data_IF_138128658261
#
_entry.id   IF_138128658261
#
_cell.length_a   1.000
_cell.length_b   1.000
_cell.length_c   1.000
_cell.angle_alpha   90.00
_cell.angle_beta   90.00
_cell.angle_gamma   90.00
#
_symmetry.space_group_name_H-M   'P 1'
#
loop_
_entity.id
_entity.type
_entity.pdbx_description
1 polymer ?
#
# COMPACT_ATOMS: atom_id res chain seq x y z
N UNK A 1 40.58 0.91 6.40
CA UNK A 1 39.78 1.53 4.75
C UNK A 1 39.99 2.89 5.07
N UNK A 2 41.02 3.08 4.17
CA UNK A 2 41.41 4.63 4.14
C UNK A 2 40.37 5.40 2.98
N UNK A 3 40.37 6.59 3.07
CA UNK A 3 39.47 7.80 2.16
C UNK A 3 39.67 7.84 0.68
N UNK A 4 40.98 7.57 0.92
CA UNK A 4 40.92 7.25 -0.91
C UNK A 4 40.54 5.63 -1.54
N UNK A 5 40.59 4.45 -0.73
CA UNK A 5 40.08 3.30 -1.50
C UNK A 5 37.98 3.01 -1.29
N UNK A 6 37.66 4.58 -1.23
CA UNK A 6 36.23 4.00 -1.08
C UNK A 6 35.66 4.53 -2.46
N UNK A 7 35.53 3.74 -3.29
CA UNK A 7 34.69 3.55 -4.55
C UNK A 7 33.51 3.85 -4.39
N UNK A 8 32.47 4.08 -5.79
CA UNK A 8 31.10 4.24 -5.64
C UNK A 8 31.00 2.98 -6.61
N UNK A 9 29.71 1.87 -5.77
CA UNK A 9 29.41 0.86 -6.19
C UNK A 9 28.56 1.33 -8.22
N UNK A 10 27.83 1.81 -7.96
CA UNK A 10 27.15 2.44 -9.42
C UNK A 10 27.72 4.38 -9.36
N UNK A 11 27.79 4.60 -10.68
CA UNK A 11 28.22 5.82 -11.34
C UNK A 11 27.09 6.84 -11.24
N UNK A 12 27.05 8.05 -10.60
CA UNK A 12 26.25 8.53 -10.18
C UNK A 12 25.87 9.08 -12.20
N UNK A 13 24.62 9.39 -12.64
CA UNK A 13 23.97 10.30 -13.78
C UNK A 13 24.68 11.54 -13.33
N UNK A 14 25.52 12.01 -14.22
CA UNK A 14 25.49 13.68 -14.60
C UNK A 14 23.80 14.36 -15.12
N UNK A 15 23.32 15.61 -14.76
CA UNK A 15 22.69 16.22 -15.14
C UNK A 15 23.01 17.12 -16.92
N UNK A 16 21.95 17.02 -17.69
CA UNK A 16 22.33 17.33 -19.09
C UNK A 16 22.90 18.74 -18.43
N UNK A 17 23.71 19.35 -19.30
CA UNK A 17 23.77 20.73 -19.23
C UNK A 17 23.16 21.32 -20.87
N UNK A 18 21.73 22.27 -20.40
CA UNK A 18 21.00 22.59 -21.51
C UNK A 18 21.62 23.48 -21.97
N UNK A 19 21.72 24.10 -23.35
CA UNK A 19 22.55 25.62 -24.03
C UNK A 19 24.09 25.84 -24.23
N UNK A 20 24.54 24.84 -24.20
CA UNK A 20 26.09 25.11 -23.75
C UNK A 20 26.40 24.19 -25.19
N UNK A 21 26.16 24.24 -26.40
CA UNK A 21 26.19 23.02 -27.37
C UNK A 21 26.11 21.92 -27.45
N UNK A 22 25.92 21.09 -28.15
CA UNK A 22 25.80 19.41 -28.18
C UNK A 22 24.52 19.16 -28.57
N UNK A 23 23.83 18.01 -28.19
CA UNK A 23 22.10 17.57 -28.23
C UNK A 23 21.51 18.19 -27.69
N UNK A 24 21.56 19.33 -26.85
CA UNK A 24 20.27 20.38 -26.49
C UNK A 24 21.14 21.94 -26.71
N UNK A 25 21.47 22.09 -27.62
CA UNK A 25 22.39 23.28 -27.92
C UNK A 25 21.30 24.12 -28.23
N UNK A 26 20.99 24.47 -29.54
CA UNK A 26 20.34 25.79 -30.09
C UNK A 26 18.71 26.09 -29.46
N UNK A 27 18.13 25.20 -29.42
CA UNK A 27 16.79 25.16 -29.56
C UNK A 27 16.41 24.23 -28.38
N UNK A 28 17.76 23.86 -27.13
CA UNK A 28 17.69 23.14 -26.10
C UNK A 28 16.50 22.15 -25.69
N UNK A 29 16.19 21.79 -27.12
CA UNK A 29 15.12 20.36 -27.47
C UNK A 29 13.19 20.87 -27.34
N UNK A 30 12.93 22.55 -27.68
CA UNK A 30 11.98 23.36 -26.93
C UNK A 30 11.60 23.67 -28.65
N UNK A 31 12.02 23.10 -29.54
CA UNK A 31 11.62 23.88 -31.07
C UNK A 31 11.95 25.25 -31.12
N UNK A 32 11.73 25.89 -32.03
CA UNK A 32 12.26 27.76 -32.83
C UNK A 32 11.19 28.65 -32.19
N UNK A 33 9.41 28.62 -32.26
CA UNK A 33 9.24 29.65 -31.64
C UNK A 33 7.80 28.70 -31.35
N UNK A 34 6.79 29.58 -30.79
CA UNK A 34 5.28 29.24 -30.05
C UNK A 34 5.72 29.12 -28.74
N UNK A 35 3.80 29.06 -28.48
CA UNK A 35 3.70 28.74 -26.91
C UNK A 35 4.55 27.80 -26.26
N UNK A 36 4.63 26.60 -26.10
CA UNK A 36 5.83 25.98 -25.59
C UNK A 36 7.34 26.24 -25.75
N UNK A 37 8.22 26.62 -26.30
CA UNK A 37 9.33 27.59 -26.03
C UNK A 37 9.64 28.64 -25.58
N UNK A 38 8.36 29.30 -25.13
CA UNK A 38 8.53 30.57 -24.30
C UNK A 38 8.63 30.55 -22.97
N UNK A 39 9.28 31.21 -22.19
CA UNK A 39 9.71 31.01 -20.70
C UNK A 39 7.98 31.39 -19.88
N UNK A 40 7.85 30.66 -18.84
CA UNK A 40 6.46 30.05 -17.88
C UNK A 40 5.42 30.19 -18.76
N UNK A 41 5.62 28.74 -19.88
CA UNK A 41 3.72 28.25 -20.05
C UNK A 41 3.69 27.25 -19.52
N UNK A 42 2.50 27.73 -19.38
CA UNK A 42 1.20 26.55 -18.94
C UNK A 42 0.51 26.03 -19.63
N UNK A 43 0.54 24.66 -20.53
CA UNK A 43 -0.95 24.36 -21.11
C UNK A 43 -1.35 23.96 -19.80
N UNK A 44 -2.60 23.88 -20.42
CA UNK A 44 -3.40 23.19 -19.10
C UNK A 44 -3.65 21.77 -19.79
N UNK A 45 -3.26 20.83 -18.48
CA UNK A 45 -3.53 19.12 -18.81
C UNK A 45 -4.95 18.84 -19.87
N UNK A 46 -5.13 18.14 -20.68
CA UNK A 46 -5.98 17.66 -21.62
C UNK A 46 -7.23 16.81 -20.43
N UNK A 47 -6.29 16.29 -19.35
CA UNK A 47 -7.53 15.26 -18.40
C UNK A 47 -8.27 15.84 -17.69
N UNK A 48 -8.10 17.35 -17.84
CA UNK A 48 -9.21 18.64 -17.25
C UNK A 48 -10.73 18.66 -17.65
N UNK A 49 -10.82 18.17 -19.29
CA UNK A 49 -12.05 18.51 -19.64
C UNK A 49 -12.39 16.92 -19.40
N UNK A 50 -11.80 15.86 -19.69
CA UNK A 50 -12.62 14.53 -19.47
C UNK A 50 -12.89 14.53 -17.81
N UNK A 51 -12.26 15.46 -17.05
CA UNK A 51 -12.93 15.33 -15.69
C UNK A 51 -13.90 16.11 -15.64
N UNK A 52 -14.19 17.14 -16.32
CA UNK A 52 -15.13 17.99 -16.31
C UNK A 52 -16.41 17.10 -17.05
N UNK A 53 -16.33 16.28 -17.94
CA UNK A 53 -17.36 15.93 -19.31
C UNK A 53 -17.65 14.29 -18.31
N UNK A 54 -17.04 13.64 -17.55
CA UNK A 54 -17.50 12.57 -16.22
C UNK A 54 -17.94 13.15 -15.44
N UNK A 55 -19.33 12.54 -15.55
CA UNK A 55 -20.52 12.37 -13.98
C UNK A 55 -19.88 12.32 -12.84
N UNK A 56 -20.13 13.19 -11.59
CA UNK A 56 -19.27 13.18 -10.15
C UNK A 56 -19.79 11.98 -10.03
N UNK A 57 -18.74 10.99 -8.94
CA UNK A 57 -19.49 9.88 -8.41
C UNK A 57 -20.41 9.82 -7.24
N UNK A 58 -21.37 9.01 -7.15
CA UNK A 58 -22.42 8.92 -6.28
C UNK A 58 -21.84 9.03 -4.76
N UNK A 59 -22.60 10.18 -4.12
CA UNK A 59 -22.03 9.97 -2.72
C UNK A 59 -21.13 10.86 -2.32
N UNK A 60 -20.67 11.65 -3.60
CA UNK A 60 -19.31 12.19 -3.18
C UNK A 60 -19.84 13.25 -2.50
N UNK A 61 -21.17 14.45 -2.48
CA UNK A 61 -21.28 15.47 -1.46
C UNK A 61 -21.76 14.61 -0.21
N UNK A 62 -22.14 13.56 0.36
CA UNK A 62 -22.55 12.65 1.43
C UNK A 62 -20.58 12.32 2.08
N UNK A 63 -19.62 12.42 1.89
CA UNK A 63 -18.43 11.68 2.22
C UNK A 63 -18.37 12.02 3.61
N UNK A 64 -19.23 11.36 4.41
CA UNK A 64 -19.17 11.63 6.48
C UNK A 64 -20.21 10.61 6.73
N UNK A 65 -18.79 9.23 6.23
CA UNK A 65 -18.69 8.38 6.94
C UNK A 65 -17.55 7.41 6.81
N UNK A 66 -16.08 8.00 7.24
CA UNK A 66 -15.54 7.15 7.28
C UNK A 66 -15.34 5.53 7.68
N UNK A 67 -15.56 4.78 7.06
CA UNK A 67 -15.43 3.27 7.70
C UNK A 67 -14.04 2.90 8.34
N UNK A 68 -14.07 2.75 9.81
CA UNK A 68 -13.27 2.39 10.48
C UNK A 68 -12.25 1.43 9.74
N UNK A 69 -10.86 2.21 9.90
CA UNK A 69 -9.79 1.02 9.38
C UNK A 69 -9.74 -0.44 9.47
N UNK A 70 -10.32 -1.13 8.58
CA UNK A 70 -10.30 -2.80 8.68
C UNK A 70 -9.08 -3.28 8.53
N UNK A 71 -8.20 -4.08 8.62
CA UNK A 71 -7.22 -5.04 8.40
C UNK A 71 -7.52 -6.27 8.11
N UNK A 72 -7.14 -6.75 7.20
CA UNK A 72 -8.20 -8.10 6.63
C UNK A 72 -6.56 -9.22 6.84
N UNK A 73 -7.01 -10.33 7.54
CA UNK A 73 -6.05 -11.24 7.23
C UNK A 73 -7.18 -12.30 7.35
N UNK A 74 -6.58 -13.80 6.46
CA UNK A 74 -7.31 -14.36 5.89
C UNK A 74 -6.62 -15.64 6.59
N UNK A 75 -7.49 -17.32 7.22
CA UNK A 75 -7.02 -18.36 7.60
C UNK A 75 -5.55 -19.24 7.19
N UNK A 76 -5.15 -18.75 5.31
CA UNK A 76 -4.34 -19.72 4.99
C UNK A 76 -3.17 -18.32 5.51
N UNK A 77 -3.10 -17.36 5.60
CA UNK A 77 -1.76 -16.58 6.01
C UNK A 77 -1.41 -17.18 7.66
N UNK A 78 -2.71 -17.39 8.39
CA UNK A 78 -2.43 -17.65 9.76
C UNK A 78 -1.74 -19.20 9.43
N UNK A 79 -2.10 -19.79 8.62
CA UNK A 79 -2.04 -21.34 9.05
C UNK A 79 -0.30 -21.66 8.13
N UNK A 80 0.16 -20.56 7.66
CA UNK A 80 1.47 -20.44 7.16
C UNK A 80 2.25 -20.20 8.33
N UNK A 81 2.19 -19.22 9.49
CA UNK A 81 2.84 -18.21 10.04
C UNK A 81 2.74 -18.67 11.35
N UNK A 82 1.89 -19.43 12.08
CA UNK A 82 1.35 -20.01 13.34
C UNK A 82 2.14 -21.53 13.53
N UNK A 83 2.22 -21.22 14.93
CA UNK A 83 2.51 -22.77 15.42
C UNK A 83 1.28 -23.31 16.23
N UNK A 84 0.88 -24.54 16.54
CA UNK A 84 -0.35 -25.38 16.92
C UNK A 84 -0.30 -24.51 18.24
N UNK A 85 -1.66 -23.91 18.64
CA UNK A 85 -1.93 -23.64 19.72
C UNK A 85 -1.56 -22.29 20.45
N UNK A 86 -1.09 -21.70 19.50
CA UNK A 86 -0.57 -20.28 19.44
C UNK A 86 -1.76 -19.05 19.52
N UNK A 87 -1.50 -18.47 20.37
CA UNK A 87 -2.22 -17.18 20.21
C UNK A 87 -2.39 -15.86 19.35
N UNK A 88 -3.72 -15.65 18.56
CA UNK A 88 -3.81 -14.89 17.45
C UNK A 88 -4.56 -13.48 18.38
N UNK A 89 -3.49 -12.26 18.26
CA UNK A 89 -4.25 -11.14 18.88
C UNK A 89 -3.27 -10.28 18.10
N UNK A 90 -3.72 -8.86 17.76
CA UNK A 90 -3.22 -8.21 16.83
C UNK A 90 -1.69 -7.58 17.31
N UNK A 91 -1.12 -8.14 18.67
CA UNK A 91 0.46 -8.09 18.73
C UNK A 91 1.12 -9.09 18.19
N UNK A 92 0.76 -10.32 18.35
CA UNK A 92 1.31 -11.41 18.11
C UNK A 92 1.11 -11.51 16.50
N UNK A 93 0.33 -11.02 15.18
CA UNK A 93 0.22 -10.84 14.09
C UNK A 93 0.76 -9.95 13.39
N UNK A 94 0.91 -8.83 14.56
CA UNK A 94 2.29 -7.58 13.92
C UNK A 94 3.81 -8.20 14.34
N UNK A 95 4.03 -9.18 15.18
CA UNK A 95 5.13 -9.89 15.03
C UNK A 95 5.61 -10.79 14.20
N UNK A 96 4.59 -11.57 13.93
CA UNK A 96 4.71 -12.51 12.92
C UNK A 96 4.69 -11.88 11.04
N UNK A 97 4.28 -10.82 11.33
CA UNK A 97 4.72 -9.63 10.15
C UNK A 97 3.34 -9.73 9.11
N UNK A 98 2.29 -10.33 9.58
CA UNK A 98 0.99 -10.14 8.83
C UNK A 98 -0.42 -8.79 9.09
N UNK A 99 0.78 -8.44 9.56
CA UNK A 99 -0.21 -6.83 9.99
C UNK A 99 0.87 -5.61 10.29
N UNK A 100 0.95 -4.70 9.70
CA UNK A 100 1.92 -3.45 9.61
C UNK A 100 1.20 -2.87 11.16
N UNK A 101 2.44 -1.92 11.67
CA UNK A 101 2.50 -1.42 12.79
C UNK A 101 1.30 -0.13 13.30
N UNK A 102 1.06 -0.23 12.32
CA UNK A 102 -0.25 1.05 11.94
C UNK A 102 -1.57 0.73 12.69
N UNK A 103 -1.38 -0.84 12.21
CA UNK A 103 -3.35 -1.48 12.15
C UNK A 103 -2.93 -2.30 13.64
N UNK A 104 -1.98 -2.17 14.52
CA UNK A 104 -1.94 -3.38 15.58
C UNK A 104 -2.36 -2.28 16.84
N UNK A 105 -2.15 -0.78 16.90
CA UNK A 105 -2.77 -0.08 17.66
C UNK A 105 -4.08 0.44 17.65
N UNK A 106 -4.13 0.76 16.51
CA UNK A 106 -5.89 1.70 16.42
C UNK A 106 -6.79 1.40 15.71
N UNK A 107 -6.32 0.21 14.95
CA UNK A 107 -7.37 -0.64 13.51
C UNK A 107 -7.80 -1.31 13.54
N UNK A 108 -8.74 -2.23 13.55
CA UNK A 108 -9.77 -3.30 14.00
C UNK A 108 -9.29 -4.50 12.63
N UNK A 109 -8.58 -5.62 12.94
CA UNK A 109 -8.37 -6.75 12.77
C UNK A 109 -9.21 -7.34 12.70
N UNK A 110 -9.88 -8.01 11.11
CA UNK A 110 -10.78 -8.72 10.68
C UNK A 110 -10.34 -10.06 10.34
N UNK A 111 -10.48 -11.16 10.46
CA UNK A 111 -10.77 -12.54 10.21
C UNK A 111 -11.68 -13.53 8.87
N UNK A 112 -11.14 -13.51 8.22
CA UNK A 112 -11.88 -13.95 7.01
C UNK A 112 -11.67 -15.41 6.86
N UNK A 113 -12.80 -16.03 6.57
CA UNK A 113 -12.62 -17.69 5.91
C UNK A 113 -12.25 -17.94 4.79
N UNK A 114 -11.13 -17.47 4.15
CA UNK A 114 -10.52 -17.93 2.87
C UNK A 114 -9.49 -19.01 3.29
N UNK A 115 -9.35 -20.06 2.82
CA UNK A 115 -8.36 -20.98 3.55
C UNK A 115 -8.71 -22.04 4.15
N UNK A 116 -8.05 -22.93 4.57
CA UNK A 116 -8.37 -24.51 5.14
C UNK A 116 -7.37 -23.72 6.88
N UNK A 117 -7.92 -24.25 7.41
CA UNK A 117 -6.68 -24.28 8.91
C UNK A 117 -7.10 -25.49 9.45
N UNK A 118 -5.87 -26.32 9.91
CA UNK A 118 -5.59 -27.63 10.36
C UNK A 118 -4.96 -27.35 11.81
N UNK A 119 -4.30 -26.39 12.25
CA UNK A 119 -4.02 -26.41 13.24
C UNK A 119 -5.35 -25.67 14.29
N UNK A 120 -5.41 -26.24 15.65
CA UNK A 120 -5.94 -25.11 17.01
C UNK A 120 -5.62 -24.35 17.22
N UNK A 121 -6.33 -23.04 17.01
CA UNK A 121 -5.55 -21.48 17.65
C UNK A 121 -6.67 -20.93 18.41
N UNK A 122 -6.37 -19.90 19.04
CA UNK A 122 -7.00 -19.49 20.21
C UNK A 122 -6.97 -17.81 19.69
N UNK A 123 -8.28 -17.17 19.34
CA UNK A 123 -8.78 -15.96 18.46
C UNK A 123 -8.97 -14.72 19.87
N UNK A 124 -8.16 -13.48 20.06
CA UNK A 124 -8.81 -12.67 21.30
C UNK A 124 -8.38 -11.56 20.53
N UNK A 125 -9.44 -10.45 21.26
CA UNK A 125 -9.12 -9.09 20.10
C UNK A 125 -9.23 -8.73 18.62
N UNK A 126 -9.99 -9.69 17.93
CA UNK A 126 -9.93 -9.50 16.46
C UNK A 126 -11.55 -10.06 16.33
N UNK A 127 -12.00 -9.40 15.09
CA UNK A 127 -13.26 -9.75 14.56
C UNK A 127 -13.20 -10.65 13.78
N UNK A 128 -13.88 -12.17 13.85
CA UNK A 128 -13.95 -12.77 12.71
C UNK A 128 -15.44 -13.20 12.12
N UNK A 129 -15.28 -13.26 11.04
CA UNK A 129 -16.19 -13.45 10.07
C UNK A 129 -17.16 -14.70 10.26
N UNK A 130 -18.59 -14.88 9.80
CA UNK A 130 -18.92 -16.28 10.61
C UNK A 130 -18.39 -17.28 9.71
N UNK A 131 -18.28 -17.58 8.30
CA UNK A 131 -17.99 -18.19 8.02
C UNK A 131 -16.11 -19.15 8.74
N UNK A 132 -15.38 -17.95 8.73
CA UNK A 132 -13.95 -17.98 9.71
C UNK A 132 -14.30 -18.70 11.10
N UNK A 133 -15.39 -18.63 11.69
CA UNK A 133 -16.29 -18.87 13.12
C UNK A 133 -16.21 -20.78 12.88
N UNK A 134 -16.84 -20.71 11.58
CA UNK A 134 -17.09 -22.07 11.79
C UNK A 134 -15.97 -23.22 11.37
N UNK A 135 -15.00 -22.54 10.58
CA UNK A 135 -13.86 -23.26 10.45
C UNK A 135 -12.85 -23.44 11.88
N UNK A 136 -13.33 -22.38 12.03
CA UNK A 136 -11.98 -22.88 13.39
C UNK A 136 -12.42 -23.37 14.01
N UNK A 137 -13.51 -23.63 14.61
CA UNK A 137 -14.30 -24.36 15.76
C UNK A 137 -14.71 -25.64 15.11
N UNK A 138 -15.13 -26.49 13.97
CA UNK A 138 -14.67 -27.44 13.18
C UNK A 138 -13.30 -27.93 13.82
N UNK A 139 -12.11 -27.07 13.89
CA UNK A 139 -11.13 -27.78 14.04
C UNK A 139 -10.73 -27.85 15.57
N UNK A 140 -11.25 -27.16 16.14
CA UNK A 140 -11.25 -27.12 18.35
C UNK A 140 -10.86 -25.92 18.63
N UNK A 141 -10.86 -25.06 17.31
CA UNK A 141 -10.29 -23.34 17.91
C UNK A 141 -11.14 -22.67 18.41
N UNK A 142 -10.90 -21.59 19.62
CA UNK A 142 -11.95 -21.10 20.69
C UNK A 142 -11.49 -19.36 19.60
N UNK A 143 -12.50 -18.58 19.82
CA UNK A 143 -13.23 -17.61 19.57
C UNK A 143 -13.41 -16.66 20.92
N UNK A 144 -12.72 -15.75 21.68
CA UNK A 144 -12.44 -15.16 22.32
C UNK A 144 -13.51 -13.76 21.82
N UNK A 145 -14.94 -13.15 21.82
CA UNK A 145 -15.32 -12.43 21.22
C UNK A 145 -14.66 -10.97 21.52
#
# INVERSE_FOLDING_TARGET
>A
MQLHNIQQNKKNRKSIRVGRGGKRGTYSGRGVKGQKARAGNRVRPAIRDLILRTPKLRGQAFWGRQAKTVFIVNLDQIEKKFKQKELINPKTLLNNGLIPAAYAKNAIVKILGDGEITKPHEFRGVKVSAKAKEKIKAQGGVVHD
#
